data_IF_409857281841
#
_entry.id   IF_409857281841
#
_cell.length_a   1.000
_cell.length_b   1.000
_cell.length_c   1.000
_cell.angle_alpha   90.00
_cell.angle_beta   90.00
_cell.angle_gamma   90.00
#
_symmetry.space_group_name_H-M   'P 1'
#
loop_
_entity.id
_entity.type
_entity.pdbx_description
1 polymer ?
#
# COMPACT_ATOMS: atom_id res chain seq x y z
N UNK A 1 -2.50 -16.92 49.77
CA UNK A 1 -3.50 -17.44 48.32
C UNK A 1 -2.75 -16.40 46.84
N UNK A 2 -3.41 -15.16 47.09
CA UNK A 2 -3.91 -13.84 45.55
C UNK A 2 -2.30 -13.90 45.12
N UNK A 3 -0.80 -13.67 46.06
CA UNK A 3 0.05 -13.38 45.66
C UNK A 3 0.68 -14.72 44.77
N UNK A 4 0.29 -15.72 44.81
CA UNK A 4 1.00 -17.45 43.72
C UNK A 4 0.36 -16.47 42.39
N UNK A 5 -1.00 -16.59 42.52
CA UNK A 5 -1.62 -15.74 41.21
C UNK A 5 -0.76 -14.48 40.23
N UNK A 6 -0.64 -13.51 41.07
CA UNK A 6 0.39 -12.66 40.70
C UNK A 6 1.37 -13.03 40.48
N UNK A 7 1.91 -13.81 41.13
CA UNK A 7 3.73 -14.51 40.91
C UNK A 7 3.32 -14.85 39.12
N UNK A 8 2.15 -15.99 39.03
CA UNK A 8 2.12 -16.54 37.35
C UNK A 8 1.70 -15.51 36.78
N UNK A 9 1.47 -14.16 37.04
CA UNK A 9 0.68 -13.23 36.37
C UNK A 9 1.89 -12.58 35.90
N UNK A 10 2.67 -12.09 36.67
CA UNK A 10 3.88 -11.56 36.14
C UNK A 10 4.55 -12.29 35.47
N UNK A 11 4.68 -13.77 35.60
CA UNK A 11 5.72 -14.58 34.07
C UNK A 11 5.28 -14.51 32.94
N UNK A 12 4.04 -13.85 33.08
CA UNK A 12 3.18 -13.69 31.47
C UNK A 12 3.57 -15.50 30.51
N UNK A 13 3.18 -16.24 31.51
CA UNK A 13 3.46 -17.55 30.57
C UNK A 13 2.22 -18.68 30.91
N UNK A 14 1.15 -18.23 30.72
CA UNK A 14 -0.20 -18.97 31.38
C UNK A 14 -0.98 -19.33 30.46
N UNK A 15 -1.53 -19.82 30.38
CA UNK A 15 -2.96 -20.01 29.59
C UNK A 15 -4.08 -18.66 30.67
N UNK A 16 -4.87 -18.51 29.97
CA UNK A 16 -5.38 -16.89 30.71
C UNK A 16 -6.74 -17.79 30.88
N UNK A 17 -7.54 -19.03 30.20
CA UNK A 17 -8.23 -19.98 30.15
C UNK A 17 -8.14 -20.68 31.67
N UNK A 18 -7.26 -21.49 31.80
CA UNK A 18 -6.44 -22.11 33.12
C UNK A 18 -6.67 -21.45 33.98
N UNK A 19 -6.09 -19.87 33.80
CA UNK A 19 -5.80 -19.06 34.56
C UNK A 19 -7.43 -18.64 35.96
N UNK A 20 -7.57 -17.90 34.83
CA UNK A 20 -9.53 -17.64 35.27
C UNK A 20 -9.78 -18.87 35.95
N UNK A 21 -10.21 -19.95 35.31
CA UNK A 21 -10.87 -21.07 35.99
C UNK A 21 -10.56 -21.06 37.25
N UNK A 22 -8.91 -21.87 37.82
CA UNK A 22 -7.71 -21.75 38.96
C UNK A 22 -8.47 -20.52 39.81
N UNK A 23 -8.46 -19.52 39.20
CA UNK A 23 -9.14 -17.94 39.76
C UNK A 23 -10.35 -18.30 40.88
N UNK A 24 -11.59 -18.37 40.16
CA UNK A 24 -12.50 -18.69 40.22
C UNK A 24 -13.39 -20.21 41.59
N UNK A 25 -12.09 -21.07 41.25
CA UNK A 25 -12.00 -22.60 41.64
C UNK A 25 -11.68 -22.18 43.31
N UNK A 26 -10.72 -21.17 43.69
CA UNK A 26 -9.85 -20.65 44.87
C UNK A 26 -10.94 -19.88 45.58
N UNK A 27 -11.98 -19.32 44.73
CA UNK A 27 -12.80 -18.45 45.23
C UNK A 27 -14.29 -19.18 45.90
N UNK A 28 -14.42 -19.87 44.90
CA UNK A 28 -15.31 -20.99 45.52
C UNK A 28 -15.25 -21.73 47.04
N UNK A 29 -13.90 -22.38 46.96
CA UNK A 29 -13.45 -22.86 48.20
C UNK A 29 -12.92 -21.76 49.23
N UNK A 30 -13.43 -20.06 49.08
CA UNK A 30 -13.62 -19.36 50.12
C UNK A 30 -12.04 -19.32 50.56
N UNK A 31 -10.85 -19.27 49.26
CA UNK A 31 -9.57 -18.91 49.89
C UNK A 31 -9.68 -17.27 48.77
N UNK A 32 -10.02 -17.16 48.10
CA UNK A 32 -10.26 -15.71 47.71
C UNK A 32 -11.74 -14.78 48.16
N UNK A 33 -11.30 -13.73 48.17
CA UNK A 33 -12.48 -13.02 48.20
C UNK A 33 -12.84 -12.17 47.07
N UNK A 34 -14.06 -11.75 46.52
CA UNK A 34 -14.65 -11.58 45.07
C UNK A 34 -13.88 -10.64 44.72
N UNK A 35 -13.66 -9.47 45.63
CA UNK A 35 -12.49 -8.12 45.33
C UNK A 35 -11.11 -8.84 44.53
N UNK A 36 -10.89 -9.61 45.39
CA UNK A 36 -9.23 -10.82 45.08
C UNK A 36 -9.59 -11.39 43.21
N UNK A 37 -11.04 -12.38 43.56
CA UNK A 37 -10.58 -12.79 41.95
C UNK A 37 -11.15 -12.18 41.39
N UNK A 38 -12.00 -10.37 41.31
CA UNK A 38 -11.90 -9.46 40.13
C UNK A 38 -10.80 -8.59 39.84
N UNK A 39 -9.68 -8.71 40.59
CA UNK A 39 -8.78 -7.89 40.83
C UNK A 39 -7.77 -8.95 39.83
N UNK A 40 -7.68 -10.50 40.09
CA UNK A 40 -7.18 -10.85 39.42
C UNK A 40 -7.34 -11.43 38.17
N UNK A 41 -8.05 -11.05 37.91
CA UNK A 41 -9.13 -11.75 36.73
C UNK A 41 -8.91 -10.47 35.60
N UNK A 42 -8.40 -9.26 36.19
CA UNK A 42 -8.38 -8.53 35.77
C UNK A 42 -6.78 -8.15 35.05
N UNK A 43 -5.68 -8.02 36.20
CA UNK A 43 -4.34 -8.61 35.78
C UNK A 43 -3.97 -9.65 35.20
N UNK A 44 -4.90 -10.64 35.37
CA UNK A 44 -4.26 -11.82 34.37
C UNK A 44 -4.89 -11.17 32.99
N UNK A 45 -5.91 -10.88 32.50
CA UNK A 45 -6.09 -10.39 31.25
C UNK A 45 -5.09 -9.24 30.56
N UNK A 46 -4.89 -8.08 31.54
CA UNK A 46 -3.89 -7.14 31.15
C UNK A 46 -2.21 -7.96 30.43
N UNK A 47 -2.15 -8.73 31.69
CA UNK A 47 -0.83 -9.57 31.58
C UNK A 47 -0.65 -10.77 30.26
N UNK A 48 -1.65 -11.22 29.93
CA UNK A 48 -2.34 -11.73 28.35
C UNK A 48 -2.31 -11.42 27.22
N UNK A 49 -2.48 -10.16 27.59
CA UNK A 49 -2.62 -9.51 26.56
C UNK A 49 -1.29 -9.74 25.57
N UNK A 50 -1.55 -10.39 24.14
CA UNK A 50 -0.45 -10.28 23.44
C UNK A 50 -0.36 -8.67 23.18
N UNK A 51 1.31 -8.18 23.13
CA UNK A 51 1.46 -7.15 22.76
C UNK A 51 1.71 -6.52 21.60
N UNK A 52 0.93 -6.96 21.03
CA UNK A 52 0.55 -7.03 19.24
C UNK A 52 0.60 -5.57 18.92
N UNK A 53 1.59 -5.12 18.18
CA UNK A 53 1.58 -3.73 17.47
C UNK A 53 0.91 -3.47 16.53
N UNK A 54 -0.21 -3.48 16.85
CA UNK A 54 -1.50 -3.38 15.33
C UNK A 54 -1.04 -1.82 14.84
N UNK A 55 -0.62 -0.79 15.72
CA UNK A 55 0.01 0.29 15.38
C UNK A 55 1.48 0.74 14.16
N UNK A 56 2.30 -0.26 15.25
CA UNK A 56 3.43 -0.37 13.95
C UNK A 56 3.28 -1.00 12.59
N UNK A 57 2.26 -2.11 12.75
CA UNK A 57 1.66 -3.03 11.91
C UNK A 57 1.12 -1.73 10.36
N UNK A 58 -0.15 -1.09 11.20
CA UNK A 58 -0.75 0.04 10.41
C UNK A 58 0.04 0.73 9.59
N UNK A 59 1.24 1.80 10.62
CA UNK A 59 1.82 2.36 10.32
C UNK A 59 2.61 2.00 8.81
N UNK A 60 3.41 0.42 8.85
CA UNK A 60 3.87 0.34 7.94
C UNK A 60 2.98 -0.20 6.45
N UNK A 61 1.74 -0.63 7.00
CA UNK A 61 0.93 -0.88 5.83
C UNK A 61 0.58 1.01 4.78
N UNK A 62 0.48 1.52 5.75
CA UNK A 62 0.15 3.24 4.90
C UNK A 62 1.50 3.83 4.04
N UNK A 63 2.68 3.17 4.66
CA UNK A 63 3.93 3.49 4.25
C UNK A 63 3.83 2.78 2.79
N UNK A 64 3.82 1.23 2.67
CA UNK A 64 3.93 0.63 1.53
C UNK A 64 2.87 0.99 0.58
N UNK A 65 1.51 1.33 0.96
CA UNK A 65 0.56 2.03 0.14
C UNK A 65 1.35 3.46 -0.47
N UNK A 66 1.64 4.50 0.02
CA UNK A 66 1.92 5.26 0.16
C UNK A 66 3.17 5.82 -1.33
N UNK A 67 4.28 4.57 -1.15
CA UNK A 67 5.45 4.00 -1.86
C UNK A 67 4.98 3.39 -3.20
N UNK A 68 3.72 2.45 -3.66
CA UNK A 68 3.02 2.33 -4.46
C UNK A 68 2.73 3.21 -4.84
N UNK A 69 1.61 4.22 -4.53
CA UNK A 69 0.92 5.35 -5.29
C UNK A 69 2.02 6.03 -6.06
N UNK A 70 3.34 6.41 -5.52
CA UNK A 70 4.64 7.11 -6.24
C UNK A 70 4.79 6.38 -7.36
N UNK A 71 4.57 4.70 -7.20
CA UNK A 71 5.33 3.84 -8.52
C UNK A 71 4.31 4.37 -9.32
N UNK A 72 2.78 4.30 -9.00
CA UNK A 72 1.69 4.35 -9.71
C UNK A 72 1.61 5.61 -10.35
N UNK A 73 2.31 6.77 -9.86
CA UNK A 73 2.03 7.96 -10.39
C UNK A 73 2.58 8.17 -11.85
N UNK A 74 1.65 8.26 -12.46
CA UNK A 74 0.88 8.07 -14.08
C UNK A 74 2.54 8.28 -15.84
N UNK A 75 2.72 8.09 -16.17
CA UNK A 75 3.45 8.41 -17.54
C UNK A 75 3.13 9.63 -17.43
N UNK A 76 3.90 10.65 -17.09
CA UNK A 76 3.40 12.01 -17.29
C UNK A 76 3.16 12.30 -18.66
N UNK A 77 1.67 12.91 -18.56
CA UNK A 77 1.07 13.50 -20.01
C UNK A 77 1.72 13.34 -21.00
N UNK A 78 1.54 11.89 -21.70
CA UNK A 78 1.88 11.87 -22.71
C UNK A 78 1.42 12.86 -23.34
N UNK A 79 2.41 13.97 -23.99
CA UNK A 79 1.91 15.49 -25.02
C UNK A 79 1.15 14.73 -25.64
N UNK A 80 -0.08 15.35 -25.88
CA UNK A 80 -0.89 14.53 -27.11
C UNK A 80 -0.21 15.11 -28.82
N UNK A 81 0.83 15.80 -28.53
CA UNK A 81 1.19 16.44 -29.75
C UNK A 81 2.79 16.74 -29.26
N UNK A 82 3.55 15.54 -29.17
CA UNK A 82 5.28 16.06 -29.15
C UNK A 82 5.31 16.79 -30.30
N UNK A 83 6.64 17.65 -30.28
CA UNK A 83 7.46 18.04 -31.34
C UNK A 83 7.76 17.00 -32.51
N UNK A 84 7.61 17.14 -33.60
CA UNK A 84 7.74 16.23 -34.77
C UNK A 84 9.73 16.38 -34.31
N UNK A 85 10.45 15.18 -34.47
CA UNK A 85 11.48 14.75 -34.24
C UNK A 85 12.13 13.95 -35.65
N UNK A 86 12.96 14.12 -35.93
CA UNK A 86 13.25 13.97 -37.65
C UNK A 86 13.92 12.44 -37.65
N UNK A 87 13.45 11.72 -37.82
CA UNK A 87 13.84 10.07 -37.26
C UNK A 87 14.60 9.47 -38.41
N UNK A 88 15.37 9.21 -37.45
CA UNK A 88 17.20 8.66 -38.05
C UNK A 88 17.27 7.37 -38.50
N UNK A 89 15.92 6.47 -38.55
CA UNK A 89 16.17 5.12 -39.63
C UNK A 89 14.65 4.58 -38.86
N UNK A 90 14.23 3.30 -39.62
CA UNK A 90 13.36 2.42 -39.42
C UNK A 90 12.91 2.33 -38.26
N UNK A 91 13.93 2.34 -37.30
CA UNK A 91 13.18 2.50 -35.88
C UNK A 91 12.89 3.07 -35.04
N UNK A 92 12.81 4.13 -35.61
CA UNK A 92 12.63 5.47 -34.90
C UNK A 92 10.98 6.21 -36.22
N UNK A 93 10.93 5.68 -36.76
CA UNK A 93 9.73 5.76 -38.28
C UNK A 93 8.15 5.95 -37.19
N UNK A 94 7.75 7.42 -37.71
CA UNK A 94 6.30 7.36 -37.45
C UNK A 94 5.79 6.49 -37.62
N UNK A 95 4.39 5.73 -37.02
CA UNK A 95 3.21 4.64 -37.29
C UNK A 95 1.87 5.98 -38.02
N UNK A 96 0.68 4.78 -38.45
CA UNK A 96 -0.11 5.50 -38.91
C UNK A 96 -0.82 5.78 -37.26
N UNK A 97 -1.16 6.90 -37.57
CA UNK A 97 -1.97 7.76 -35.72
C UNK A 97 -0.83 8.21 -34.97
N UNK A 98 0.06 8.31 -35.27
CA UNK A 98 1.28 8.88 -34.56
C UNK A 98 0.52 10.37 -34.81
N UNK A 99 0.71 11.28 -33.28
CA UNK A 99 0.51 12.77 -33.61
C UNK A 99 1.66 13.65 -33.04
N UNK A 100 2.15 14.51 -33.63
CA UNK A 100 2.98 15.31 -33.45
C UNK A 100 2.52 16.67 -33.97
N UNK A 101 3.94 17.65 -33.22
CA UNK A 101 3.33 19.31 -33.82
C UNK A 101 4.52 19.70 -34.25
N UNK A 102 4.49 20.59 -35.74
CA UNK A 102 5.55 20.58 -36.26
C UNK A 102 5.21 22.15 -36.83
N UNK A 103 5.75 22.85 -36.55
CA UNK A 103 5.64 24.54 -36.74
C UNK A 103 4.40 25.13 -35.91
N UNK A 104 4.31 25.02 -35.28
CA UNK A 104 3.03 24.88 -34.07
C UNK A 104 1.87 23.97 -34.60
N UNK A 105 1.95 23.61 -35.22
CA UNK A 105 1.15 22.84 -36.25
C UNK A 105 0.38 21.48 -35.72
N UNK A 106 -0.59 21.00 -35.31
CA UNK A 106 -0.80 19.51 -34.98
C UNK A 106 -0.73 19.20 -36.18
N UNK A 107 -0.35 17.57 -36.54
CA UNK A 107 -0.45 16.55 -37.65
C UNK A 107 -0.24 15.58 -37.12
N UNK A 108 -1.00 14.22 -37.89
CA UNK A 108 -0.94 12.83 -37.64
C UNK A 108 -0.87 12.38 -38.70
N UNK A 109 -0.09 11.51 -38.42
CA UNK A 109 1.14 10.45 -39.80
C UNK A 109 -0.63 9.82 -39.84
N UNK A 110 -0.52 9.55 -41.67
CA UNK A 110 -1.17 8.68 -42.28
C UNK A 110 -0.47 7.41 -42.64
N UNK A 111 0.92 7.51 -43.00
CA UNK A 111 1.29 6.55 -43.42
C UNK A 111 2.47 5.45 -42.40
N UNK A 112 2.89 4.44 -42.59
CA UNK A 112 3.24 3.35 -41.92
C UNK A 112 4.55 3.65 -42.32
N UNK A 113 5.87 3.96 -41.23
CA UNK A 113 7.09 4.01 -41.45
C UNK A 113 7.58 5.11 -41.56
N UNK A 114 6.72 6.16 -41.65
CA UNK A 114 6.78 7.62 -42.20
C UNK A 114 8.20 8.45 -41.26
N UNK A 115 9.43 8.29 -42.33
CA UNK A 115 10.31 8.94 -41.74
C UNK A 115 10.58 10.78 -42.17
N UNK A 116 9.72 11.25 -43.01
CA UNK A 116 9.43 12.82 -43.45
C UNK A 116 8.80 13.62 -42.94
N UNK A 117 9.24 14.67 -42.52
CA UNK A 117 8.17 16.08 -42.14
C UNK A 117 6.88 15.78 -42.76
N UNK A 118 5.91 16.85 -42.15
CA UNK A 118 4.92 17.47 -42.85
C UNK A 118 5.31 18.19 -43.89
N UNK A 119 6.45 18.92 -43.94
CA UNK A 119 6.83 20.06 -44.73
C UNK A 119 7.38 18.98 -46.34
N UNK A 120 8.32 18.13 -45.40
CA UNK A 120 8.91 17.52 -46.98
C UNK A 120 8.00 16.40 -47.48
N UNK A 121 6.67 16.32 -47.01
CA UNK A 121 5.92 14.92 -47.49
C UNK A 121 4.79 15.22 -46.96
N UNK A 122 3.35 16.27 -47.16
CA UNK A 122 2.37 16.78 -46.28
C UNK A 122 1.32 15.74 -46.76
N UNK A 123 1.61 14.94 -47.79
CA UNK A 123 0.31 13.68 -48.08
C UNK A 123 0.23 12.37 -47.37
N UNK A 124 1.81 12.58 -46.27
CA UNK A 124 1.76 11.40 -45.36
C UNK A 124 1.11 12.15 -43.96
N UNK A 125 0.98 13.19 -43.72
CA UNK A 125 0.15 13.81 -42.99
C UNK A 125 -1.36 14.56 -42.82
N UNK A 126 -1.61 14.00 -41.69
CA UNK A 126 -2.99 14.95 -41.56
C UNK A 126 -2.74 16.26 -40.98
N UNK A 127 -3.24 17.22 -40.98
CA UNK A 127 -3.07 18.70 -40.40
C UNK A 127 -4.40 18.43 -39.81
N UNK A 128 -4.46 18.89 -38.57
CA UNK A 128 -5.63 18.93 -37.58
C UNK A 128 -5.61 20.40 -37.35
N UNK A 129 -6.70 21.06 -37.75
CA UNK A 129 -7.50 22.68 -37.60
C UNK A 129 -8.08 22.54 -36.58
#
# INVERSE_FOLDING_TARGET
>A
MKELFEQVIALKNYDLKALLANIDQYHIEGRLTDEERQELTQKARDGAAQEYDYKGEIDALWAAVRALQQSVSLPAEQDEWPEFVQPTGAGTAYQVGDKVTFNGIHYICRLPHCVWSPADYPIGWQKQN
#
